data_IF_841799791292
#
_entry.id   IF_841799791292
#
_cell.length_a   1.000
_cell.length_b   1.000
_cell.length_c   1.000
_cell.angle_alpha   90.00
_cell.angle_beta   90.00
_cell.angle_gamma   90.00
#
_symmetry.space_group_name_H-M   'P 1'
#
loop_
_entity.id
_entity.type
_entity.pdbx_description
1 polymer ?
#
# COMPACT_ATOMS: atom_id res chain seq x y z
N UNK A 1 3.60 2.63 9.39
CA UNK A 1 2.15 2.87 10.67
C UNK A 1 2.07 3.94 9.39
N UNK A 2 0.30 4.01 9.53
CA UNK A 2 -0.56 5.28 9.00
C UNK A 2 -0.36 6.42 9.46
N UNK A 3 0.49 7.73 8.84
CA UNK A 3 0.32 8.90 9.68
C UNK A 3 0.13 9.66 8.84
N UNK A 4 -0.59 10.75 8.94
CA UNK A 4 -0.09 12.38 7.93
C UNK A 4 0.16 13.14 8.04
N UNK A 5 1.93 12.89 8.05
CA UNK A 5 3.13 14.55 7.82
C UNK A 5 3.23 14.93 6.17
N UNK A 6 3.20 15.66 6.62
CA UNK A 6 3.30 16.83 5.74
C UNK A 6 4.53 16.91 5.28
N UNK A 7 5.08 16.97 3.74
CA UNK A 7 6.62 16.51 3.32
C UNK A 7 6.24 17.81 1.98
N UNK A 8 7.65 18.27 1.38
CA UNK A 8 7.69 18.58 0.78
C UNK A 8 8.65 17.89 -0.37
N UNK A 9 8.12 16.94 -1.27
CA UNK A 9 8.73 16.24 -2.12
C UNK A 9 9.59 16.80 -3.65
N UNK A 10 10.96 17.02 -3.63
CA UNK A 10 11.18 17.88 -4.78
C UNK A 10 12.12 16.75 -5.81
N UNK A 11 11.73 16.48 -7.58
CA UNK A 11 12.41 15.30 -7.96
C UNK A 11 13.66 15.95 -7.93
N UNK A 12 14.41 15.29 -8.48
CA UNK A 12 15.87 15.18 -8.75
C UNK A 12 16.38 14.84 -10.10
N UNK A 13 15.18 14.63 -10.95
CA UNK A 13 14.75 14.16 -12.31
C UNK A 13 15.34 15.53 -13.21
N UNK A 14 16.23 15.37 -14.08
CA UNK A 14 16.35 16.59 -14.90
C UNK A 14 15.41 16.97 -15.80
N UNK A 15 14.65 15.92 -16.34
CA UNK A 15 13.61 15.74 -17.21
C UNK A 15 12.59 16.05 -16.99
N UNK A 16 12.00 16.21 -15.66
CA UNK A 16 10.63 16.55 -14.63
C UNK A 16 10.96 17.38 -13.73
N UNK A 17 11.34 18.63 -13.27
CA UNK A 17 11.78 19.06 -12.53
C UNK A 17 10.20 19.23 -11.56
N UNK A 18 9.73 18.34 -10.10
CA UNK A 18 8.76 18.01 -9.58
C UNK A 18 8.70 18.90 -8.14
N UNK A 19 8.55 19.80 -7.41
CA UNK A 19 8.31 20.20 -6.12
C UNK A 19 6.81 20.41 -5.32
N UNK A 20 6.16 19.65 -4.88
CA UNK A 20 4.99 19.51 -4.19
C UNK A 20 4.84 19.16 -2.90
N UNK A 21 4.16 19.39 -2.10
CA UNK A 21 3.71 19.62 -0.72
C UNK A 21 3.23 18.43 -0.86
N UNK A 22 3.52 17.47 -0.73
CA UNK A 22 2.46 15.85 -0.01
C UNK A 22 2.27 15.63 0.95
N UNK A 23 1.10 14.74 1.30
CA UNK A 23 0.70 14.51 2.54
C UNK A 23 1.25 12.88 2.59
N UNK A 24 1.78 11.89 3.54
CA UNK A 24 2.05 10.87 4.09
C UNK A 24 0.88 10.09 3.94
N UNK A 25 0.77 8.85 3.68
CA UNK A 25 -0.54 8.08 3.65
C UNK A 25 0.10 7.28 5.07
N UNK A 26 1.13 6.35 4.94
CA UNK A 26 2.13 5.35 5.27
C UNK A 26 3.21 5.39 5.41
N UNK A 27 4.03 5.31 6.63
CA UNK A 27 5.40 5.47 6.72
C UNK A 27 5.87 4.59 7.32
N UNK A 28 7.28 4.34 7.13
CA UNK A 28 8.41 3.33 7.81
C UNK A 28 9.37 3.56 7.83
N UNK A 29 10.31 3.07 8.78
CA UNK A 29 11.65 3.69 8.65
C UNK A 29 12.42 4.01 7.18
N UNK A 30 11.88 2.68 6.38
CA UNK A 30 12.55 2.47 5.04
C UNK A 30 11.97 3.25 4.01
N UNK A 31 10.81 3.63 4.54
CA UNK A 31 10.02 4.68 3.08
C UNK A 31 9.12 5.45 3.47
N UNK A 32 8.07 5.43 2.61
CA UNK A 32 6.88 6.22 2.70
C UNK A 32 6.00 6.06 1.04
N UNK A 33 4.35 5.81 1.85
CA UNK A 33 3.36 6.16 0.77
C UNK A 33 2.89 7.44 0.83
N UNK A 34 3.19 8.43 -0.14
CA UNK A 34 2.68 9.74 -0.42
C UNK A 34 1.39 9.73 -1.01
N UNK A 35 0.62 11.21 -0.66
CA UNK A 35 -0.57 11.60 -2.24
C UNK A 35 0.18 13.23 -3.26
N UNK A 36 -0.19 12.65 -4.01
CA UNK A 36 0.71 13.50 -5.07
C UNK A 36 -0.11 13.22 -5.84
N UNK A 37 -0.34 14.76 -6.44
CA UNK A 37 -1.54 15.61 -7.77
C UNK A 37 -1.17 14.58 -9.01
N UNK A 38 0.72 14.76 -9.21
CA UNK A 38 1.31 14.50 -10.26
C UNK A 38 1.40 12.94 -10.33
N UNK A 39 1.86 11.92 -11.48
CA UNK A 39 2.41 11.02 -11.17
C UNK A 39 3.99 10.89 -11.20
N UNK A 40 4.70 10.11 -10.82
CA UNK A 40 5.91 9.89 -10.43
C UNK A 40 6.31 8.32 -10.61
N UNK A 41 6.66 8.02 -11.96
CA UNK A 41 7.16 7.10 -12.29
C UNK A 41 8.31 6.31 -11.00
N UNK A 42 8.49 4.72 -11.14
CA UNK A 42 9.50 3.76 -10.36
C UNK A 42 10.46 4.37 -11.42
N UNK A 43 11.85 4.37 -10.10
CA UNK A 43 12.97 4.95 -10.49
C UNK A 43 13.44 6.29 -10.33
N UNK A 44 12.26 6.88 -9.88
CA UNK A 44 12.72 8.40 -10.34
C UNK A 44 13.58 8.90 -8.54
N UNK A 45 14.50 9.25 -8.87
CA UNK A 45 15.07 10.38 -7.25
C UNK A 45 14.15 11.03 -6.94
N UNK A 46 13.72 11.52 -5.41
CA UNK A 46 13.43 12.51 -5.03
C UNK A 46 14.01 12.45 -3.82
N UNK A 47 13.55 14.05 -3.35
CA UNK A 47 14.13 14.86 -2.17
C UNK A 47 13.08 14.99 -1.28
N UNK A 48 12.93 14.71 -0.02
CA UNK A 48 12.17 14.99 1.02
C UNK A 48 12.66 16.43 1.96
N UNK A 49 11.87 17.12 2.05
CA UNK A 49 11.68 18.01 3.25
C UNK A 49 11.29 18.47 3.99
N UNK A 50 11.46 18.11 5.36
CA UNK A 50 10.58 18.57 6.67
C UNK A 50 10.47 19.80 7.23
N UNK A 51 9.16 20.39 7.14
CA UNK A 51 8.76 21.33 7.77
C UNK A 51 10.18 21.70 8.73
N UNK A 52 11.09 21.05 9.68
CA UNK A 52 11.61 21.29 10.68
C UNK A 52 13.23 21.45 9.77
N UNK A 53 13.18 21.27 9.05
CA UNK A 53 14.24 21.81 8.21
C UNK A 53 15.13 20.35 8.33
N UNK A 54 14.27 18.80 8.04
CA UNK A 54 15.40 17.46 7.94
C UNK A 54 14.98 17.55 6.60
N UNK A 55 16.26 17.06 6.04
CA UNK A 55 15.97 16.48 4.41
C UNK A 55 16.75 15.20 4.29
N UNK A 56 15.48 14.04 3.56
CA UNK A 56 16.00 12.49 3.48
C UNK A 56 15.92 12.56 1.50
N UNK A 57 16.86 11.45 1.05
CA UNK A 57 16.91 10.95 -0.08
C UNK A 57 16.53 9.80 -0.06
N UNK A 58 15.42 10.21 -1.31
CA UNK A 58 14.89 8.66 -1.38
C UNK A 58 14.53 8.49 -3.02
N UNK A 59 14.22 6.93 -3.37
CA UNK A 59 13.82 6.78 -4.79
C UNK A 59 12.25 6.55 -4.91
N UNK A 60 11.83 6.59 -6.16
CA UNK A 60 9.66 5.93 -6.35
C UNK A 60 10.03 4.88 -6.81
N UNK A 61 9.21 3.91 -6.01
CA UNK A 61 9.53 2.45 -6.21
C UNK A 61 7.57 2.13 -6.70
N UNK A 62 6.88 2.38 -6.51
CA UNK A 62 5.21 2.19 -7.42
C UNK A 62 4.57 3.50 -7.46
N UNK A 63 3.67 3.61 -8.05
CA UNK A 63 3.02 4.43 -8.17
C UNK A 63 1.43 4.12 -8.64
N UNK A 64 0.52 4.06 -7.85
CA UNK A 64 -0.74 3.12 -8.47
C UNK A 64 -2.00 4.87 -8.33
N UNK A 65 -2.79 4.90 -9.13
CA UNK A 65 -3.69 6.26 -9.08
C UNK A 65 -4.44 5.71 -7.71
N UNK A 66 -5.26 6.80 -7.21
CA UNK A 66 -5.87 6.34 -5.93
C UNK A 66 -7.40 6.36 -6.27
N UNK A 67 -7.72 5.35 -6.71
CA UNK A 67 -9.08 4.79 -6.84
C UNK A 67 -9.73 5.54 -7.89
N UNK A 68 -11.01 5.20 -8.72
CA UNK A 68 -12.08 5.91 -9.86
C UNK A 68 -12.30 7.38 -9.65
N UNK A 69 -11.97 8.09 -8.28
CA UNK A 69 -12.65 9.24 -7.91
C UNK A 69 -11.53 10.01 -7.05
N UNK A 70 -10.21 10.15 -6.80
CA UNK A 70 -9.64 10.68 -6.03
C UNK A 70 -8.46 10.82 -7.40
N UNK A 71 -8.66 12.71 -7.71
CA UNK A 71 -7.51 12.99 -8.34
C UNK A 71 -6.18 13.01 -7.27
N UNK A 72 -5.29 12.10 -7.72
CA UNK A 72 -4.13 11.66 -6.86
C UNK A 72 -3.25 10.65 -7.52
N UNK A 73 -2.00 10.42 -7.47
CA UNK A 73 -1.30 9.07 -7.39
C UNK A 73 -0.47 8.99 -5.94
N UNK A 74 -0.59 7.60 -5.72
CA UNK A 74 -0.11 7.07 -4.53
C UNK A 74 1.14 6.60 -4.90
N UNK A 75 2.00 7.27 -4.58
CA UNK A 75 3.87 7.53 -4.95
C UNK A 75 4.10 6.68 -3.84
N UNK A 76 4.67 5.31 -3.86
CA UNK A 76 5.63 4.65 -2.90
C UNK A 76 7.14 5.02 -2.69
N UNK A 77 7.75 5.51 -2.13
CA UNK A 77 8.90 6.11 -2.13
C UNK A 77 9.89 5.59 -1.04
N UNK A 78 11.05 4.86 -1.36
CA UNK A 78 11.67 4.56 -0.57
C UNK A 78 12.85 5.10 -0.36
N UNK A 79 13.26 5.59 1.59
CA UNK A 79 14.46 6.17 1.59
C UNK A 79 15.66 5.31 1.50
N UNK A 80 16.50 5.98 1.20
CA UNK A 80 17.92 5.74 0.57
C UNK A 80 18.82 5.75 2.09
N UNK A 81 18.44 6.22 2.95
CA UNK A 81 18.59 5.76 4.71
C UNK A 81 17.79 5.28 5.36
N UNK A 82 18.04 4.24 5.74
CA UNK A 82 16.38 3.99 6.72
C UNK A 82 16.71 4.85 7.85
N UNK A 83 15.86 5.89 8.39
CA UNK A 83 16.44 6.99 10.07
C UNK A 83 14.45 7.03 10.10
N UNK A 84 14.77 7.72 11.31
CA UNK A 84 13.52 8.17 11.57
C UNK A 84 13.32 9.75 11.62
N UNK A 85 13.43 9.77 10.50
CA UNK A 85 13.48 11.41 9.36
C UNK A 85 11.81 11.15 9.94
N UNK A 86 10.48 10.97 9.79
CA UNK A 86 9.53 11.50 10.62
C UNK A 86 9.61 12.10 12.09
N UNK A 87 10.31 11.74 12.58
CA UNK A 87 10.37 12.49 14.11
C UNK A 87 9.32 12.06 14.81
N UNK A 88 8.52 10.94 14.75
CA UNK A 88 7.41 10.14 15.44
C UNK A 88 8.08 9.82 16.49
N UNK A 89 7.06 10.67 18.10
CA UNK A 89 7.70 9.50 19.41
C UNK A 89 6.00 9.52 20.08
N UNK A 90 6.26 8.03 20.41
CA UNK A 90 6.79 7.10 20.15
C UNK A 90 7.07 6.51 18.95
N UNK A 91 7.99 6.24 18.56
CA UNK A 91 8.65 5.51 17.44
C UNK A 91 8.36 4.07 17.53
N UNK A 92 8.06 2.94 16.63
CA UNK A 92 8.04 1.85 16.89
C UNK A 92 9.65 1.21 16.46
N UNK A 93 10.04 0.23 17.82
CA UNK A 93 11.17 -0.23 18.11
C UNK A 93 12.14 -0.60 17.15
N UNK A 94 11.52 -0.75 15.84
CA UNK A 94 12.51 -0.91 14.44
C UNK A 94 13.01 0.34 13.56
N UNK A 95 12.87 1.69 14.23
CA UNK A 95 13.01 2.82 13.67
C UNK A 95 14.06 3.61 14.18
N UNK A 96 14.70 2.58 15.15
CA UNK A 96 15.64 2.94 16.18
C UNK A 96 17.07 2.46 15.55
N UNK A 97 18.05 2.83 14.88
CA UNK A 97 19.53 2.59 14.07
C UNK A 97 19.59 2.19 15.24
N UNK A 98 19.63 0.96 15.50
CA UNK A 98 21.13 -0.33 16.30
C UNK A 98 22.11 0.58 16.17
N UNK A 99 22.95 1.21 17.50
CA UNK A 99 24.37 1.62 17.57
C UNK A 99 25.11 0.84 16.42
N UNK A 100 25.69 1.58 15.45
CA UNK A 100 26.38 0.81 14.64
C UNK A 100 27.72 0.65 15.61
N UNK A 101 28.00 -0.51 15.66
CA UNK A 101 29.41 -1.23 15.97
C UNK A 101 30.21 -0.37 14.93
N UNK A 102 31.16 0.35 15.98
CA UNK A 102 32.22 0.78 14.83
C UNK A 102 33.13 0.13 14.41
N UNK A 103 33.23 -0.28 12.72
CA UNK A 103 34.30 -1.20 11.98
C UNK A 103 34.98 -0.30 12.28
N UNK A 104 36.61 -0.97 11.84
CA UNK A 104 37.65 -0.62 12.43
C UNK A 104 38.41 0.87 11.13
N UNK A 105 38.80 1.47 12.00
CA UNK A 105 39.83 2.00 11.07
C UNK A 105 40.72 1.86 9.80
N UNK A 106 40.33 2.33 8.46
CA UNK A 106 41.25 2.32 7.27
C UNK A 106 41.31 3.30 7.14
N UNK A 107 43.03 3.88 7.04
CA UNK A 107 43.59 5.30 7.63
C UNK A 107 43.37 5.59 5.61
N UNK A 108 42.98 7.23 5.35
CA UNK A 108 43.29 8.18 4.89
C UNK A 108 43.92 7.49 3.66
N UNK A 109 43.56 8.35 2.51
CA UNK A 109 44.21 9.36 1.85
C UNK A 109 43.37 10.40 0.88
N UNK A 110 44.09 11.63 1.97
CA UNK A 110 43.36 12.87 1.42
C UNK A 110 44.03 13.15 -0.29
N UNK A 111 42.90 13.89 -0.65
CA UNK A 111 42.96 15.25 -1.52
C UNK A 111 42.28 16.10 -0.95
N UNK A 112 42.61 17.71 -0.77
CA UNK A 112 42.28 18.71 -0.80
C UNK A 112 41.79 19.66 -1.90
N UNK A 113 41.34 20.92 -1.98
CA UNK A 113 41.43 21.93 -2.40
C UNK A 113 39.88 22.25 -4.01
N UNK A 114 39.89 22.87 -4.69
CA UNK A 114 39.08 23.98 -3.31
C UNK A 114 37.66 24.35 -4.16
N UNK A 115 36.83 25.48 -3.32
CA UNK A 115 35.74 26.15 -3.29
C UNK A 115 36.05 27.09 -4.34
N UNK A 116 35.51 27.99 -5.15
CA UNK A 116 35.53 28.94 -6.08
C UNK A 116 34.40 29.53 -6.33
N UNK A 117 33.69 30.43 -5.69
CA UNK A 117 32.47 31.44 -5.88
C UNK A 117 32.04 32.05 -6.93
N UNK A 118 30.98 32.05 -7.31
CA UNK A 118 30.81 33.28 -8.20
C UNK A 118 28.92 33.51 -7.79
N UNK A 119 28.66 34.56 -7.07
CA UNK A 119 27.19 35.14 -6.55
C UNK A 119 27.35 35.88 -7.85
N UNK A 120 25.85 36.63 -7.63
CA UNK A 120 25.49 38.01 -8.90
C UNK A 120 25.15 37.39 -10.17
N UNK A 121 24.03 37.54 -10.98
CA UNK A 121 22.87 37.98 -10.54
C UNK A 121 22.30 38.10 -12.37
N UNK A 122 21.04 39.03 -12.17
CA UNK A 122 19.71 39.10 -13.48
C UNK A 122 18.76 38.05 -13.53
N UNK A 123 18.06 38.95 -12.89
CA UNK A 123 16.64 39.64 -13.18
C UNK A 123 16.18 39.21 -14.66
N UNK A 124 14.80 39.07 -14.85
CA UNK A 124 13.76 39.69 -15.69
C UNK A 124 13.07 38.52 -16.42
N UNK A 125 12.48 37.99 -16.16
CA UNK A 125 11.13 38.30 -17.49
C UNK A 125 9.60 37.77 -16.59
N UNK A 126 9.02 39.19 -16.82
CA UNK A 126 7.39 38.66 -16.41
C UNK A 126 6.78 37.94 -18.57
N UNK A 127 5.72 37.64 -18.27
CA UNK A 127 5.05 37.53 -19.07
C UNK A 127 4.55 36.28 -18.40
N UNK A 128 2.82 36.47 -18.49
CA UNK A 128 1.45 36.35 -18.48
C UNK A 128 0.74 36.70 -20.25
N UNK A 129 0.49 35.43 -20.80
CA UNK A 129 -0.78 35.87 -21.07
C UNK A 129 -2.06 35.08 -20.84
N UNK A 130 -3.06 35.35 -20.73
CA UNK A 130 -4.43 34.80 -20.35
C UNK A 130 -4.88 34.64 -22.05
N UNK A 131 -6.25 33.87 -22.24
CA UNK A 131 -6.86 33.83 -23.31
C UNK A 131 -7.49 32.55 -23.58
N UNK A 132 -8.55 31.91 -22.58
CA UNK A 132 -10.33 32.02 -22.96
C UNK A 132 -10.50 30.35 -23.67
N UNK A 133 -12.12 30.52 -22.91
CA UNK A 133 -13.16 29.60 -24.12
C UNK A 133 -12.96 28.10 -24.13
N UNK A 134 -14.05 27.46 -23.92
CA UNK A 134 -14.97 27.40 -23.30
C UNK A 134 -15.17 25.74 -22.98
N UNK A 135 -16.39 25.43 -22.00
CA UNK A 135 -16.56 23.83 -21.99
C UNK A 135 -17.92 23.73 -22.32
N UNK A 136 -17.84 22.32 -23.11
CA UNK A 136 -18.53 21.42 -23.35
C UNK A 136 -18.63 19.96 -22.62
N UNK A 137 -19.62 19.55 -21.87
CA UNK A 137 -21.03 18.25 -21.60
C UNK A 137 -20.43 17.20 -22.34
N UNK A 138 -21.16 16.45 -21.62
CA UNK A 138 -21.91 15.72 -20.80
C UNK A 138 -21.70 14.31 -20.73
N UNK A 139 -22.64 13.89 -19.28
CA UNK A 139 -22.84 12.38 -19.11
C UNK A 139 -21.91 11.41 -18.51
N UNK A 140 -22.18 10.77 -17.57
CA UNK A 140 -23.68 11.12 -16.35
C UNK A 140 -22.90 10.14 -15.36
N UNK A 141 -23.15 10.98 -13.76
CA UNK A 141 -23.64 10.07 -12.80
C UNK A 141 -23.83 11.35 -11.81
N UNK A 142 -25.30 11.18 -11.51
CA UNK A 142 -26.26 11.65 -10.68
C UNK A 142 -25.58 13.20 -9.62
N UNK A 143 -25.46 13.83 -10.13
CA UNK A 143 -25.41 15.26 -9.74
C UNK A 143 -26.71 15.92 -9.20
N UNK A 144 -26.48 16.59 -8.14
CA UNK A 144 -27.39 17.71 -7.44
C UNK A 144 -28.80 18.25 -8.10
N UNK A 145 -28.45 18.32 -9.16
CA UNK A 145 -29.79 18.26 -10.51
C UNK A 145 -31.06 17.08 -10.21
N UNK A 146 -30.73 15.54 -10.11
CA UNK A 146 -31.90 15.06 -9.85
C UNK A 146 -32.36 15.24 -8.47
N UNK A 147 -31.82 15.65 -7.57
CA UNK A 147 -32.47 15.58 -6.40
C UNK A 147 -33.34 16.94 -6.24
N UNK A 148 -32.56 17.93 -7.15
CA UNK A 148 -33.32 19.68 -7.17
C UNK A 148 -34.61 19.29 -8.45
N UNK A 149 -34.37 18.46 -9.45
CA UNK A 149 -35.55 18.15 -10.11
C UNK A 149 -36.38 17.36 -9.10
N UNK A 150 -36.43 16.71 -8.69
CA UNK A 150 -37.37 15.71 -7.84
C UNK A 150 -38.05 16.60 -6.44
N UNK A 151 -37.26 17.52 -6.10
CA UNK A 151 -37.58 18.94 -5.46
C UNK A 151 -38.85 19.49 -5.98
N UNK A 152 -37.76 19.85 -6.98
CA UNK A 152 -38.80 20.91 -7.94
C UNK A 152 -40.27 20.38 -8.44
N UNK A 153 -40.12 19.33 -8.81
CA UNK A 153 -40.98 18.83 -9.33
C UNK A 153 -42.44 18.70 -8.18
N UNK A 154 -41.95 18.38 -7.17
CA UNK A 154 -42.32 18.40 -5.69
C UNK A 154 -43.16 19.57 -5.14
N UNK A 155 -42.36 20.59 -5.36
CA UNK A 155 -42.63 22.18 -5.39
C UNK A 155 -43.76 22.50 -6.67
N UNK A 156 -43.34 22.12 -7.57
CA UNK A 156 -44.55 22.71 -8.60
C UNK A 156 -45.92 21.35 -8.55
N UNK A 157 -45.77 20.27 -8.51
CA UNK A 157 -46.89 19.02 -8.04
C UNK A 157 -47.97 20.24 -6.66
N UNK A 158 -47.19 20.39 -5.39
CA UNK A 158 -47.88 21.29 -4.50
C UNK A 158 -48.47 22.84 -4.87
N UNK A 159 -48.11 23.57 -6.13
CA UNK A 159 -48.09 24.69 -6.22
C UNK A 159 -49.23 24.66 -6.90
N UNK A 160 -49.46 23.24 -8.22
CA UNK A 160 -50.74 23.31 -9.04
C UNK A 160 -51.62 22.66 -8.49
N UNK A 161 -51.69 22.20 -7.32
CA UNK A 161 -52.57 21.68 -6.17
C UNK A 161 -53.45 22.62 -5.21
N UNK A 162 -52.10 23.51 -4.86
CA UNK A 162 -52.80 25.02 -4.49
C UNK A 162 -53.71 25.92 -5.29
N UNK A 163 -53.18 26.06 -6.30
CA UNK A 163 -54.05 27.04 -7.47
C UNK A 163 -55.31 25.71 -8.18
N UNK A 164 -55.45 24.86 -7.97
CA UNK A 164 -56.38 23.92 -8.25
C UNK A 164 -57.62 23.95 -7.00
N UNK A 165 -57.18 24.06 -5.66
CA UNK A 165 -58.10 24.56 -4.45
C UNK A 165 -58.31 25.94 -4.97
N UNK A 166 -57.27 26.72 -5.14
CA UNK A 166 -58.12 28.27 -5.48
C UNK A 166 -59.20 28.18 -6.36
N UNK A 167 -59.13 27.54 -7.93
CA UNK A 167 -59.88 27.49 -8.39
C UNK A 167 -61.42 26.54 -7.97
N UNK A 168 -60.76 25.61 -6.90
CA UNK A 168 -62.10 24.80 -6.28
C UNK A 168 -63.15 25.76 -5.64
N UNK A 169 -61.67 26.70 -4.61
CA UNK A 169 -62.40 27.69 -3.72
C UNK A 169 -63.32 29.04 -4.96
N UNK A 170 -62.77 28.97 -6.10
CA UNK A 170 -63.58 30.80 -6.51
C UNK A 170 -64.56 29.76 -7.95
N UNK A 171 -64.64 28.51 -7.88
CA UNK A 171 -65.91 28.23 -8.88
C UNK A 171 -66.77 27.38 -7.90
N UNK A 172 -66.83 27.28 -6.43
CA UNK A 172 -67.87 26.92 -5.65
C UNK A 172 -68.73 28.14 -5.90
N UNK A 173 -69.93 28.06 -6.38
CA UNK A 173 -71.25 28.73 -7.28
C UNK A 173 -71.82 28.93 -5.88
N UNK A 174 -73.19 29.62 -5.63
CA UNK A 174 -73.56 29.91 -4.26
C UNK A 174 -74.88 29.20 -3.63
N UNK A 175 -75.09 28.55 -2.81
CA UNK A 175 -76.71 28.25 -2.29
C UNK A 175 -76.11 27.54 -0.72
N UNK A 176 -75.77 28.96 0.01
CA UNK A 176 -76.91 28.38 1.45
C UNK A 176 -76.03 29.78 2.05
N UNK A 177 -76.62 31.00 1.74
CA UNK A 177 -77.78 31.26 2.67
C UNK A 177 -77.61 31.86 4.18
N UNK A 178 -77.91 33.65 4.46
CA UNK A 178 -78.01 33.47 5.90
C UNK A 178 -76.63 34.18 6.95
N UNK A 179 -75.94 34.19 6.54
CA UNK A 179 -74.20 34.83 7.39
C UNK A 179 -73.82 35.74 6.34
N UNK A 180 -74.56 36.45 5.57
CA UNK A 180 -73.93 37.91 4.74
C UNK A 180 -74.07 38.69 6.48
N UNK A 181 -72.86 38.84 6.99
CA UNK A 181 -72.90 39.67 8.52
C UNK A 181 -71.35 40.16 7.75
N UNK A 182 -71.23 40.76 7.11
CA UNK A 182 -69.75 41.81 6.90
C UNK A 182 -68.64 41.34 6.55
N UNK A 183 -68.72 40.55 5.20
CA UNK A 183 -67.36 40.44 4.36
C UNK A 183 -66.77 41.26 3.31
N UNK A 184 -67.35 43.06 3.79
CA UNK A 184 -66.11 43.57 3.25
C UNK A 184 -65.09 44.54 4.23
N UNK A 185 -65.43 44.23 5.41
CA UNK A 185 -64.05 44.47 6.34
C UNK A 185 -64.09 43.94 7.61
N UNK A 186 -63.24 42.80 6.91
CA UNK A 186 -62.59 42.06 8.17
C UNK A 186 -61.93 43.07 8.88
N UNK A 187 -61.85 43.77 10.22
CA UNK A 187 -61.10 44.50 10.75
C UNK A 187 -59.38 43.99 10.80
N UNK A 188 -58.81 44.82 9.93
CA UNK A 188 -57.39 44.19 9.73
C UNK A 188 -56.66 43.93 10.91
N UNK A 189 -56.85 43.67 12.11
CA UNK A 189 -56.35 43.67 13.58
C UNK A 189 -56.82 41.71 13.35
N UNK A 190 -57.83 41.11 12.99
CA UNK A 190 -58.39 40.12 13.75
C UNK A 190 -57.82 39.09 11.76
N UNK A 191 -57.82 39.57 11.04
CA UNK A 191 -56.87 38.88 9.62
C UNK A 191 -55.39 39.21 10.54
N UNK A 192 -54.86 39.61 10.90
CA UNK A 192 -53.05 39.85 11.30
C UNK A 192 -53.44 38.64 12.75
N UNK A 193 -54.27 38.56 13.39
CA UNK A 193 -54.61 37.42 14.19
C UNK A 193 -54.45 36.12 14.02
N UNK A 194 -55.40 35.93 12.91
CA UNK A 194 -55.38 34.47 12.25
C UNK A 194 -54.33 34.71 10.82
N UNK A 195 -53.56 35.42 10.84
CA UNK A 195 -52.42 34.96 10.24
C UNK A 195 -51.39 34.69 11.26
N UNK A 196 -51.09 35.54 12.11
CA UNK A 196 -50.00 34.76 13.22
C UNK A 196 -50.65 33.89 13.97
N UNK A 197 -51.72 33.32 14.31
CA UNK A 197 -52.38 31.67 14.94
C UNK A 197 -52.09 30.79 13.59
N UNK A 198 -52.38 30.90 12.36
CA UNK A 198 -51.83 30.06 11.08
C UNK A 198 -50.50 30.10 11.12
N UNK A 199 -49.72 30.55 10.90
CA UNK A 199 -48.63 30.66 10.64
C UNK A 199 -47.70 30.04 11.94
N UNK A 200 -48.68 30.21 13.10
CA UNK A 200 -48.01 29.47 14.54
C UNK A 200 -48.69 28.16 14.70
N UNK A 201 -49.56 28.03 14.21
CA UNK A 201 -50.34 26.48 14.70
C UNK A 201 -49.85 25.43 13.90
N UNK A 202 -49.86 25.86 12.25
CA UNK A 202 -49.56 25.18 10.97
C UNK A 202 -47.92 25.12 11.27
N UNK A 203 -47.36 26.27 11.54
CA UNK A 203 -45.61 26.32 11.22
C UNK A 203 -45.31 24.96 11.93
N UNK A 204 -45.63 25.26 13.33
CA UNK A 204 -45.10 24.27 14.70
C UNK A 204 -45.93 23.01 14.04
N UNK A 205 -47.04 23.00 13.92
CA UNK A 205 -47.48 21.48 13.20
C UNK A 205 -46.55 20.67 12.07
N UNK A 206 -46.34 21.68 11.37
CA UNK A 206 -45.86 21.14 10.04
C UNK A 206 -44.37 20.80 10.36
N UNK A 207 -43.87 21.33 11.35
CA UNK A 207 -42.41 21.70 11.67
C UNK A 207 -42.66 20.20 12.90
N UNK A 208 -43.11 20.12 13.32
CA UNK A 208 -43.09 19.07 14.71
C UNK A 208 -43.29 17.40 13.97
N UNK A 209 -44.06 17.58 12.91
CA UNK A 209 -44.49 16.42 12.03
C UNK A 209 -43.01 16.20 10.85
N UNK A 210 -42.43 16.98 10.61
CA UNK A 210 -41.56 17.04 9.88
C UNK A 210 -40.29 16.40 10.53
N UNK A 211 -40.08 16.59 12.52
CA UNK A 211 -39.30 16.36 12.96
C UNK A 211 -39.22 14.82 13.29
N UNK A 212 -40.91 14.98 13.06
CA UNK A 212 -41.23 13.27 13.47
C UNK A 212 -41.14 12.11 12.66
N UNK A 213 -41.34 12.91 11.09
CA UNK A 213 -40.87 11.82 10.20
C UNK A 213 -39.01 11.69 10.17
N UNK A 214 -38.46 12.74 9.82
CA UNK A 214 -37.10 13.04 10.11
C UNK A 214 -36.01 11.98 10.88
N UNK A 215 -36.79 12.17 12.49
CA UNK A 215 -36.66 11.26 13.28
C UNK A 215 -36.77 9.62 12.97
N UNK A 216 -37.91 9.27 12.50
CA UNK A 216 -38.19 8.20 11.87
C UNK A 216 -37.28 7.33 11.00
N UNK A 217 -37.04 8.44 9.98
CA UNK A 217 -36.19 8.00 8.52
C UNK A 217 -34.41 8.50 9.35
N UNK A 218 -34.11 8.45 10.13
CA UNK A 218 -32.81 8.59 10.81
C UNK A 218 -32.64 6.93 11.50
N UNK A 219 -34.05 6.74 12.33
CA UNK A 219 -33.59 5.33 13.30
C UNK A 219 -33.63 4.11 11.85
N UNK A 220 -34.34 4.39 10.98
CA UNK A 220 -34.60 3.06 10.18
C UNK A 220 -32.95 3.33 9.33
N UNK A 221 -32.73 4.18 8.81
CA UNK A 221 -31.40 4.20 8.46
C UNK A 221 -30.17 3.90 9.32
N UNK A 222 -29.92 4.01 10.41
CA UNK A 222 -29.12 3.89 11.37
C UNK A 222 -29.20 2.58 12.02
N UNK A 223 -30.49 1.67 11.72
CA UNK A 223 -30.94 0.25 11.90
C UNK A 223 -30.30 -0.20 10.10
N UNK A 224 -30.87 0.09 9.38
CA UNK A 224 -30.38 -0.62 7.99
C UNK A 224 -28.78 -0.42 8.18
N UNK A 225 -28.05 0.94 8.16
CA UNK A 225 -26.80 0.46 8.22
C UNK A 225 -25.71 -0.14 9.04
N UNK A 226 -26.27 0.12 10.42
CA UNK A 226 -25.96 -1.54 11.44
C UNK A 226 -26.04 -2.57 10.90
N UNK A 227 -27.31 -2.71 10.51
CA UNK A 227 -27.69 -4.60 9.82
C UNK A 227 -26.54 -4.36 8.28
N UNK A 228 -26.11 -3.52 7.80
CA UNK A 228 -25.40 -3.44 6.82
C UNK A 228 -23.69 -3.93 7.68
N UNK A 229 -23.48 -3.13 8.04
CA UNK A 229 -21.84 -3.36 8.86
C UNK A 229 -21.55 -4.71 9.52
N UNK A 230 -22.67 -5.21 10.40
CA UNK A 230 -22.84 -6.27 10.82
C UNK A 230 -22.83 -7.78 9.70
N UNK A 231 -24.06 -7.19 8.79
CA UNK A 231 -23.13 -8.04 7.65
C UNK A 231 -22.04 -8.70 7.00
N UNK A 232 -21.29 -7.09 6.24
CA UNK A 232 -19.95 -7.18 5.88
C UNK A 232 -19.18 -7.59 6.79
N UNK A 233 -19.01 -7.59 8.09
CA UNK A 233 -18.46 -7.83 8.88
C UNK A 233 -18.36 -9.70 9.45
N UNK A 234 -19.36 -9.89 8.84
CA UNK A 234 -19.74 -11.61 8.97
C UNK A 234 -19.02 -11.79 7.55
N UNK A 235 -19.80 -11.43 6.32
CA UNK A 235 -18.91 -11.82 5.43
C UNK A 235 -17.58 -11.79 5.05
N UNK A 236 -16.83 -10.79 6.04
CA UNK A 236 -15.25 -10.71 6.20
C UNK A 236 -14.67 -11.55 6.98
N UNK A 237 -15.39 -11.90 8.02
CA UNK A 237 -15.15 -13.19 9.18
C UNK A 237 -15.12 -14.09 8.53
N UNK A 238 -15.98 -14.88 7.17
CA UNK A 238 -16.43 -15.84 6.67
C UNK A 238 -15.29 -16.08 5.61
N UNK A 239 -15.03 -14.86 4.80
CA UNK A 239 -13.90 -14.76 3.72
C UNK A 239 -12.23 -15.24 4.45
N UNK A 240 -12.48 -14.32 5.87
CA UNK A 240 -10.72 -14.45 6.86
C UNK A 240 -10.28 -15.54 6.63
N UNK A 241 -11.87 -16.01 7.31
CA UNK A 241 -12.12 -17.97 8.09
C UNK A 241 -11.55 -18.88 6.89
N UNK A 242 -11.95 -18.72 5.28
CA UNK A 242 -11.67 -19.36 4.48
C UNK A 242 -10.19 -19.37 3.60
N UNK A 243 -10.02 -18.26 3.78
CA UNK A 243 -8.50 -17.84 3.29
C UNK A 243 -7.67 -18.20 4.05
N UNK A 244 -7.53 -18.26 5.57
CA UNK A 244 -7.03 -18.82 6.26
C UNK A 244 -6.83 -20.68 6.21
N UNK A 245 -8.03 -21.01 6.34
CA UNK A 245 -8.24 -22.69 6.07
C UNK A 245 -7.26 -22.54 4.56
N UNK A 246 -7.23 -21.97 3.62
CA UNK A 246 -7.03 -22.47 2.11
C UNK A 246 -5.39 -21.93 2.33
N UNK A 247 -4.80 -21.33 2.96
CA UNK A 247 -3.37 -20.81 3.49
C UNK A 247 -2.75 -22.09 4.38
N UNK A 248 -3.52 -21.99 5.19
CA UNK A 248 -2.94 -23.44 6.06
C UNK A 248 -3.08 -25.22 5.12
N UNK A 249 -3.97 -25.38 4.45
CA UNK A 249 -3.84 -25.97 3.42
C UNK A 249 -2.96 -26.46 2.42
N UNK A 250 -2.69 -25.34 1.86
CA UNK A 250 -1.17 -24.95 0.90
C UNK A 250 0.11 -25.06 1.96
N UNK A 251 0.38 -24.64 3.39
CA UNK A 251 1.43 -24.59 3.96
C UNK A 251 1.51 -26.40 4.24
N UNK A 252 0.34 -27.05 4.36
CA UNK A 252 0.57 -28.60 4.74
C UNK A 252 1.26 -29.43 3.45
N UNK A 253 0.14 -28.98 2.68
CA UNK A 253 1.11 -29.63 1.58
C UNK A 253 2.95 -29.01 0.98
N UNK A 254 3.12 -28.16 0.92
CA UNK A 254 4.41 -27.33 0.89
C UNK A 254 4.85 -28.28 1.86
N UNK A 255 5.20 -28.30 3.23
CA UNK A 255 5.82 -29.20 4.19
C UNK A 255 5.57 -30.90 3.89
N UNK A 256 4.78 -31.32 3.30
CA UNK A 256 4.59 -32.79 2.75
C UNK A 256 5.85 -33.25 2.09
N UNK A 257 5.62 -31.91 0.71
CA UNK A 257 6.42 -32.09 -0.71
C UNK A 257 7.83 -31.83 0.01
N UNK A 258 7.84 -30.42 0.64
CA UNK A 258 9.24 -30.78 1.29
C UNK A 258 9.99 -31.75 2.21
N UNK A 259 9.51 -32.51 3.18
CA UNK A 259 9.56 -33.81 3.53
C UNK A 259 9.64 -34.79 2.53
N UNK A 260 9.30 -35.03 1.55
CA UNK A 260 9.60 -36.13 0.72
C UNK A 260 10.81 -36.09 -0.10
N UNK A 261 10.63 -34.56 -0.77
CA UNK A 261 12.32 -34.30 -1.26
C UNK A 261 13.29 -34.36 -0.35
N UNK A 262 13.82 -33.84 1.02
CA UNK A 262 14.68 -33.78 1.78
C UNK A 262 14.88 -35.35 2.13
N UNK A 263 13.90 -36.21 2.04
CA UNK A 263 13.96 -37.66 2.43
C UNK A 263 14.49 -38.48 1.20
N UNK A 264 14.00 -38.32 -0.18
CA UNK A 264 14.66 -38.14 -0.95
C UNK A 264 15.92 -37.57 -1.61
N UNK A 265 16.37 -36.40 -1.12
CA UNK A 265 17.52 -36.31 -1.41
C UNK A 265 18.86 -36.65 -0.34
N UNK A 266 18.12 -36.99 0.57
CA UNK A 266 19.13 -37.81 1.97
C UNK A 266 18.80 -39.71 1.41
N UNK A 267 18.44 -40.06 0.85
CA UNK A 267 18.02 -41.41 0.14
C UNK A 267 19.44 -41.66 -1.32
N UNK A 268 19.15 -40.68 -1.95
CA UNK A 268 20.15 -40.74 -3.49
C UNK A 268 21.87 -40.04 -2.54
N UNK A 269 21.34 -39.33 -1.65
CA UNK A 269 23.06 -39.20 -1.04
C UNK A 269 23.55 -40.13 -0.28
N UNK A 270 22.99 -41.02 0.30
CA UNK A 270 23.23 -41.85 1.03
C UNK A 270 23.97 -42.92 0.49
N UNK A 271 22.71 -43.13 -1.25
CA UNK A 271 23.36 -44.21 -2.18
C UNK A 271 24.66 -43.97 -2.81
N UNK A 272 24.54 -42.49 -3.01
CA UNK A 272 25.87 -42.47 -3.97
C UNK A 272 27.45 -42.63 -3.00
N UNK A 273 26.54 -41.80 -1.05
CA UNK A 273 27.73 -42.13 -0.55
C UNK A 273 28.25 -43.31 -0.28
N UNK A 274 27.12 -44.91 -0.38
CA UNK A 274 27.65 -46.04 -0.17
C UNK A 274 27.97 -46.92 -1.49
N UNK A 275 27.93 -46.24 -2.43
CA UNK A 275 28.97 -46.66 -3.81
C UNK A 275 30.20 -45.98 -4.21
N UNK A 276 30.17 -44.67 -3.85
CA UNK A 276 31.75 -44.15 -3.82
C UNK A 276 32.49 -44.96 -2.39
N UNK A 277 32.07 -45.14 -1.49
CA UNK A 277 32.47 -46.04 -0.35
C UNK A 277 32.85 -47.26 -0.61
N UNK A 278 32.00 -47.90 -1.66
CA UNK A 278 32.14 -49.17 -2.44
C UNK A 278 33.90 -48.95 -3.36
N UNK A 279 33.76 -48.25 -4.53
CA UNK A 279 34.52 -48.19 -5.04
C UNK A 279 35.91 -47.60 -4.39
N UNK A 280 35.47 -46.71 -3.32
CA UNK A 280 37.00 -46.42 -2.42
C UNK A 280 37.67 -48.06 -1.94
N UNK A 281 37.07 -48.80 -1.48
CA UNK A 281 37.39 -50.15 -0.67
C UNK A 281 37.78 -50.92 -1.87
N UNK A 282 37.26 -51.08 -3.29
CA UNK A 282 37.85 -51.85 -4.07
C UNK A 282 39.39 -50.81 -4.85
N UNK A 283 39.34 -49.88 -4.67
CA UNK A 283 40.68 -49.06 -5.10
C UNK A 283 41.81 -49.13 -4.23
N UNK A 284 41.23 -49.20 -3.13
CA UNK A 284 42.15 -49.78 -1.76
C UNK A 284 42.89 -51.00 -1.95
N UNK A 285 42.14 -52.17 -2.24
CA UNK A 285 42.04 -53.59 -2.37
C UNK A 285 43.13 -53.83 -3.30
N UNK A 286 43.00 -52.94 -4.43
CA UNK A 286 43.58 -53.34 -5.63
C UNK A 286 45.05 -52.82 -5.49
N UNK A 287 44.90 -51.30 -4.71
CA UNK A 287 46.21 -50.64 -4.80
C UNK A 287 47.22 -51.37 -3.63
N UNK A 288 46.69 -52.17 -2.58
CA UNK A 288 46.87 -53.29 -1.98
C UNK A 288 47.77 -54.33 -2.30
N UNK A 289 46.95 -55.11 -2.80
CA UNK A 289 47.57 -55.76 -4.07
C UNK A 289 48.93 -55.72 -5.00
N UNK A 290 48.36 -54.61 -5.74
CA UNK A 290 50.04 -54.17 -5.75
C UNK A 290 51.09 -53.74 -5.51
N UNK A 291 51.06 -52.97 -3.88
CA UNK A 291 52.03 -52.69 -3.35
C UNK A 291 52.62 -54.46 -2.70
N UNK A 292 51.66 -55.66 -2.56
CA UNK A 292 52.37 -56.59 -2.20
C UNK A 292 52.58 -57.74 -3.23
N UNK A 293 52.43 -57.16 -4.29
CA UNK A 293 53.14 -57.92 -5.71
C UNK A 293 54.74 -56.77 -5.98
N UNK A 294 54.61 -55.69 -5.83
CA UNK A 294 55.83 -55.08 -5.67
C UNK A 294 56.80 -55.57 -4.49
N UNK A 295 56.51 -56.12 -3.41
CA UNK A 295 57.03 -56.49 -2.43
C UNK A 295 57.77 -57.66 -2.74
N UNK A 296 56.54 -58.54 -3.07
CA UNK A 296 57.44 -60.07 -3.40
C UNK A 296 58.38 -59.96 -4.51
N UNK A 297 58.24 -59.14 -5.07
CA UNK A 297 58.99 -59.19 -6.44
C UNK A 297 60.35 -58.37 -6.01
N UNK A 298 60.84 -57.20 -5.19
CA UNK A 298 61.83 -57.19 -4.76
C UNK A 298 62.64 -58.13 -3.69
N UNK A 299 61.75 -58.70 -2.89
CA UNK A 299 62.21 -59.70 -1.59
C UNK A 299 62.82 -60.71 -2.97
N UNK A 300 62.47 -61.00 -4.23
CA UNK A 300 62.51 -62.71 -5.06
C UNK A 300 64.00 -62.26 -5.39
N UNK A 301 64.19 -60.41 -5.89
CA UNK A 301 65.13 -59.82 -6.64
C UNK A 301 66.71 -59.83 -5.69
N UNK A 302 66.08 -59.59 -4.14
CA UNK A 302 67.32 -59.28 -3.30
C UNK A 302 67.33 -61.03 -2.89
N UNK A 303 66.78 -62.06 -2.74
CA UNK A 303 67.03 -63.49 -2.78
C UNK A 303 67.55 -64.34 -4.00
N UNK A 304 67.62 -63.34 -5.43
CA UNK A 304 68.40 -64.22 -6.31
C UNK A 304 69.34 -63.33 -6.24
N UNK A 305 69.66 -62.10 -5.89
CA UNK A 305 71.16 -61.79 -5.93
C UNK A 305 72.10 -62.36 -4.69
N UNK A 306 71.41 -62.35 -3.75
CA UNK A 306 72.02 -63.25 -2.27
C UNK A 306 72.81 -64.60 -3.26
N UNK A 307 71.31 -65.79 -3.71
CA UNK A 307 71.99 -66.57 -3.95
C UNK A 307 73.07 -66.44 -4.89
N UNK A 308 73.46 -65.76 -5.96
CA UNK A 308 74.06 -65.15 -6.99
C UNK A 308 75.76 -64.89 -6.00
N UNK A 309 75.51 -64.19 -5.23
CA UNK A 309 76.40 -63.54 -4.45
C UNK A 309 76.99 -64.61 -3.82
N UNK A 310 76.60 -66.06 -2.87
CA UNK A 310 76.95 -67.37 -2.45
C UNK A 310 77.65 -68.27 -3.98
N UNK A 311 76.93 -68.05 -5.11
CA UNK A 311 77.68 -69.24 -6.02
C UNK A 311 78.73 -68.62 -6.28
N UNK A 312 78.98 -67.47 -6.42
CA UNK A 312 80.47 -66.65 -6.31
C UNK A 312 81.53 -66.98 -5.74
N UNK A 313 80.38 -67.19 -4.67
CA UNK A 313 81.64 -67.18 -3.33
C UNK A 313 82.21 -68.76 -3.52
N UNK A 314 80.91 -69.93 -3.43
CA UNK A 314 81.27 -70.87 -3.78
C UNK A 314 82.09 -71.04 -4.50
N UNK A 315 82.18 -70.72 -6.05
CA UNK A 315 83.47 -70.86 -7.14
C UNK A 315 84.52 -70.65 -6.99
N UNK A 316 84.54 -69.14 -6.11
CA UNK A 316 85.93 -68.66 -5.68
C UNK A 316 86.41 -69.65 -4.90
N UNK A 317 85.77 -70.18 -3.75
CA UNK A 317 86.53 -71.11 -2.74
C UNK A 317 86.64 -72.68 -3.25
N UNK A 318 86.33 -72.80 -4.82
CA UNK A 318 86.37 -74.07 -5.31
C UNK A 318 87.50 -74.15 -6.69
N UNK A 319 88.07 -72.93 -6.61
CA UNK A 319 89.08 -72.89 -7.66
C UNK A 319 90.77 -72.28 -6.93
N UNK A 320 90.23 -72.08 -5.66
CA UNK A 320 91.78 -72.05 -4.54
C UNK A 320 91.95 -73.38 -4.14
#
# INVERSE_FOLDING_TARGET
MPVAVPILVTSLEPAAPFSEMCETLVVSAHGCAIRSSTRLDAGVPVRFLRKEGREATAHVVDCQPIGAGQQGWKVAARLDRPENFWGLKPCPQDWVPLPEMPAPAEQRLSRKLPTRNTEESLRAQNLVPSVKIVPEESQNQLTDGDVRAIVAESIHSLQAEVTELKQKLTRGEPKRSQFEISLSHIPPEVEEKLWTRLRQDIGTKALQQTQQQSEQVFEAVKEAIGKKIREAQNEFREQAAQELQAVEQRAQVLSEEIAATAQQHVHSGAERFQQQALEAGIRLERRSEEFLRVLQQRLGEEHDAQRREMQKVQAAIASE
#
